data_IF_438878142115
#
_entry.id   IF_438878142115
#
_cell.length_a   1.000
_cell.length_b   1.000
_cell.length_c   1.000
_cell.angle_alpha   90.00
_cell.angle_beta   90.00
_cell.angle_gamma   90.00
#
_symmetry.space_group_name_H-M   'P 1'
#
loop_
_entity.id
_entity.type
_entity.pdbx_description
1 polymer ?
#
# COMPACT_ATOMS: atom_id res chain seq x y z
N UNK A 1 9.08 -8.48 -2.19
CA UNK A 1 8.83 -8.58 -0.71
C UNK A 1 8.07 -7.41 0.01
N UNK A 2 6.81 -7.42 0.66
CA UNK A 2 6.38 -6.33 1.04
C UNK A 2 7.06 -5.93 2.10
N UNK A 3 6.69 -5.07 3.08
CA UNK A 3 7.32 -4.70 4.27
C UNK A 3 6.51 -5.44 5.18
N UNK A 4 5.59 -5.96 5.60
CA UNK A 4 4.74 -7.06 6.26
C UNK A 4 6.31 -8.03 6.32
N UNK A 5 6.55 -8.92 5.26
CA UNK A 5 7.32 -9.95 5.36
C UNK A 5 8.94 -9.38 5.45
N UNK A 6 9.22 -8.04 5.38
CA UNK A 6 10.80 -8.03 5.50
C UNK A 6 10.39 -8.34 7.09
N UNK A 7 11.54 -8.84 7.63
CA UNK A 7 11.96 -9.16 9.05
C UNK A 7 11.32 -7.82 10.16
N UNK A 8 11.77 -6.22 10.08
CA UNK A 8 11.59 -5.63 11.08
C UNK A 8 10.10 -5.36 10.69
N UNK A 9 9.02 -5.74 9.54
CA UNK A 9 7.97 -5.72 10.38
C UNK A 9 7.00 -6.52 10.36
N UNK A 10 7.57 -7.89 9.71
CA UNK A 10 7.09 -8.86 9.98
C UNK A 10 6.60 -9.61 11.51
N UNK A 11 7.77 -9.43 12.87
CA UNK A 11 7.69 -9.38 13.84
C UNK A 11 6.69 -8.45 14.64
N UNK A 12 6.23 -7.64 13.73
CA UNK A 12 5.43 -6.89 14.70
C UNK A 12 3.77 -6.46 13.43
N UNK A 13 3.60 -7.05 12.66
CA UNK A 13 2.79 -7.24 11.50
C UNK A 13 1.45 -7.69 12.31
N UNK A 14 0.30 -6.76 12.31
CA UNK A 14 -0.88 -6.62 13.00
C UNK A 14 -1.10 -6.74 14.69
N UNK A 15 0.90 -6.12 15.19
CA UNK A 15 0.62 -6.13 16.28
C UNK A 15 0.49 -4.74 16.98
N UNK A 16 -0.30 -4.60 18.17
CA UNK A 16 -0.33 -3.15 18.72
C UNK A 16 0.09 -2.79 20.30
N UNK A 17 0.90 -2.00 20.57
CA UNK A 17 2.18 -1.68 21.41
C UNK A 17 2.00 -0.26 21.79
N UNK A 18 1.72 -0.30 23.32
CA UNK A 18 1.94 1.48 23.70
C UNK A 18 2.28 0.89 25.22
N UNK A 19 3.25 2.32 26.10
CA UNK A 19 3.33 2.45 27.41
C UNK A 19 2.02 3.12 28.12
N UNK A 20 1.33 2.33 29.34
CA UNK A 20 0.45 3.03 29.67
C UNK A 20 1.07 4.36 30.47
N UNK A 21 0.33 5.58 30.29
CA UNK A 21 0.55 7.40 30.50
C UNK A 21 1.16 6.94 31.99
N UNK A 22 0.22 6.71 33.17
CA UNK A 22 0.78 7.12 34.39
C UNK A 22 1.66 5.69 35.00
N UNK A 23 2.57 4.96 34.33
CA UNK A 23 2.73 3.72 34.50
C UNK A 23 4.15 3.43 33.74
N UNK A 24 4.83 2.35 34.12
CA UNK A 24 5.44 1.57 33.26
C UNK A 24 5.57 0.30 32.83
N UNK A 25 4.13 -0.40 32.84
CA UNK A 25 3.77 -1.22 32.15
C UNK A 25 3.34 -1.43 30.74
N UNK A 26 3.03 -2.29 29.97
CA UNK A 26 2.35 -2.30 28.36
C UNK A 26 0.71 -1.84 29.00
N UNK A 27 0.01 -1.04 27.98
CA UNK A 27 -1.11 -0.77 27.59
C UNK A 27 -2.38 -1.65 27.24
N UNK A 28 -2.69 -2.61 27.48
CA UNK A 28 -3.75 -3.93 26.67
C UNK A 28 -5.10 -3.31 26.86
N UNK A 29 -5.38 -1.72 27.55
CA UNK A 29 -7.07 -1.27 27.28
C UNK A 29 -7.05 -0.46 26.15
N UNK A 30 -5.74 0.36 25.95
CA UNK A 30 -5.86 0.93 24.60
C UNK A 30 -4.59 1.47 24.20
N UNK A 31 -4.23 1.82 22.83
CA UNK A 31 -3.06 2.32 22.81
C UNK A 31 -3.44 3.77 21.80
N UNK A 32 -2.79 4.80 21.89
CA UNK A 32 -2.92 6.22 21.24
C UNK A 32 -3.07 5.79 19.76
N UNK A 33 -4.09 6.32 18.76
CA UNK A 33 -3.90 6.75 17.61
C UNK A 33 -3.21 7.36 16.79
N UNK A 34 -3.25 7.94 15.65
CA UNK A 34 -2.76 9.75 14.91
C UNK A 34 -3.63 10.52 15.64
N UNK A 35 -4.73 10.35 15.27
CA UNK A 35 -5.70 11.69 16.09
C UNK A 35 -5.11 11.93 17.33
N UNK A 36 -4.97 11.32 18.30
CA UNK A 36 -4.96 11.29 19.48
C UNK A 36 -3.42 11.94 20.03
N UNK A 37 -2.44 11.29 19.11
CA UNK A 37 -1.00 11.65 19.42
C UNK A 37 -0.11 11.09 18.21
N UNK A 38 0.20 12.19 17.45
CA UNK A 38 0.94 12.18 16.28
C UNK A 38 2.41 11.39 15.92
N UNK A 39 2.61 11.23 17.66
CA UNK A 39 4.20 10.48 17.88
C UNK A 39 3.89 9.46 19.00
N UNK A 40 2.93 8.27 18.68
CA UNK A 40 2.40 7.21 19.12
C UNK A 40 3.59 6.15 18.74
N UNK A 41 3.48 4.86 19.26
CA UNK A 41 4.68 4.48 19.53
C UNK A 41 4.54 3.25 18.47
N UNK A 42 3.32 3.06 17.70
CA UNK A 42 2.97 2.33 16.36
C UNK A 42 3.25 3.10 15.10
N UNK A 43 2.66 4.51 15.16
CA UNK A 43 3.16 5.31 13.59
C UNK A 43 4.63 5.77 13.90
N UNK A 44 4.90 5.55 15.29
CA UNK A 44 6.51 6.37 14.90
C UNK A 44 7.42 5.47 14.68
N UNK A 45 6.91 3.99 14.55
CA UNK A 45 7.65 2.77 14.08
C UNK A 45 7.34 2.65 12.77
N UNK A 46 6.01 2.35 12.28
CA UNK A 46 5.73 2.49 10.95
C UNK A 46 6.62 3.79 9.62
N UNK A 47 6.52 4.84 10.31
CA UNK A 47 7.11 6.03 9.89
C UNK A 47 8.64 5.38 9.28
N UNK A 48 9.03 4.96 10.69
CA UNK A 48 10.52 4.34 10.49
C UNK A 48 11.04 3.11 9.77
N UNK A 49 10.19 2.40 9.95
CA UNK A 49 10.22 1.13 9.21
C UNK A 49 9.64 1.29 7.61
N UNK A 50 8.74 2.29 7.03
CA UNK A 50 8.69 2.48 5.74
C UNK A 50 9.22 3.12 5.07
N UNK A 51 10.01 4.62 5.83
CA UNK A 51 11.39 4.77 5.33
C UNK A 51 12.66 4.36 5.14
N UNK A 52 12.91 3.41 6.27
CA UNK A 52 14.07 2.56 5.67
C UNK A 52 13.81 1.37 4.73
N UNK A 53 12.46 1.00 4.40
CA UNK A 53 11.97 0.06 3.77
C UNK A 53 12.13 0.74 2.33
N UNK A 54 11.80 1.66 2.11
CA UNK A 54 11.50 2.60 0.66
C UNK A 54 13.50 2.89 0.06
N UNK A 55 14.40 3.26 1.04
CA UNK A 55 15.53 3.64 1.09
C UNK A 55 16.33 2.36 0.41
N UNK A 56 16.21 1.07 0.88
CA UNK A 56 17.07 -0.39 0.51
C UNK A 56 16.08 -0.80 -0.87
N UNK A 57 15.14 -0.41 -1.44
CA UNK A 57 14.28 -0.83 -2.70
C UNK A 57 15.11 -0.34 -3.83
N UNK A 58 15.11 -1.70 -4.59
CA UNK A 58 15.80 -1.21 -5.81
C UNK A 58 15.15 -2.26 -6.78
N UNK A 59 15.27 -1.82 -8.10
CA UNK A 59 15.19 -2.63 -9.44
C UNK A 59 13.60 -2.27 -10.06
N UNK A 60 12.89 -3.06 -10.13
CA UNK A 60 11.21 -2.89 -10.26
C UNK A 60 10.47 -2.92 -8.73
N UNK A 61 9.53 -1.46 -8.80
CA UNK A 61 9.11 -1.64 -7.41
C UNK A 61 7.59 -1.65 -8.20
N UNK A 62 6.82 -2.59 -7.32
CA UNK A 62 5.30 -3.39 -7.56
C UNK A 62 4.57 -2.12 -6.38
N UNK A 63 3.18 -1.97 -7.03
CA UNK A 63 2.44 -0.79 -6.01
C UNK A 63 1.17 -1.31 -6.36
N UNK A 64 0.63 -2.03 -4.74
CA UNK A 64 -0.57 -2.44 -5.27
C UNK A 64 -1.53 -1.44 -4.55
N UNK A 65 -2.79 -0.80 -5.69
CA UNK A 65 -3.73 -0.61 -4.37
C UNK A 65 -5.31 -0.28 -4.98
N UNK A 66 -6.19 -0.42 -4.08
CA UNK A 66 -7.27 -0.48 -4.50
C UNK A 66 -8.52 0.55 -4.82
N UNK A 67 -8.91 0.08 -5.95
CA UNK A 67 -10.08 1.05 -6.94
C UNK A 67 -10.93 0.84 -6.08
N UNK A 68 -11.46 0.49 -5.44
CA UNK A 68 -12.81 0.30 -4.73
C UNK A 68 -12.64 0.84 -3.56
N UNK A 69 -11.86 1.61 -3.01
CA UNK A 69 -11.93 2.67 -2.09
C UNK A 69 -12.71 3.60 -2.13
N UNK A 70 -13.37 4.05 -1.25
CA UNK A 70 -14.37 4.92 -1.92
C UNK A 70 -13.73 6.36 -1.44
N UNK A 71 -12.47 6.75 -0.99
CA UNK A 71 -11.94 7.59 -0.74
C UNK A 71 -10.38 7.59 -1.94
N UNK A 72 -10.74 7.17 -2.62
CA UNK A 72 -9.69 7.08 -3.53
C UNK A 72 -8.66 5.82 -3.31
N UNK A 73 -7.94 5.28 -4.36
CA UNK A 73 -6.89 4.71 -4.75
C UNK A 73 -5.61 4.89 -3.58
N UNK A 74 -4.98 5.74 -4.05
CA UNK A 74 -4.06 6.84 -3.62
C UNK A 74 -4.06 7.92 -2.55
N UNK A 75 -3.97 6.95 -1.45
CA UNK A 75 -4.43 8.01 -0.10
C UNK A 75 -3.32 9.34 0.03
N UNK A 76 -3.34 10.71 -0.77
CA UNK A 76 -2.43 11.87 -0.89
C UNK A 76 -1.71 11.98 0.71
N UNK A 77 -2.39 11.90 1.86
CA UNK A 77 -2.01 11.63 3.03
C UNK A 77 -1.83 9.86 3.36
N UNK A 78 -0.48 9.68 3.05
CA UNK A 78 -0.46 8.10 3.91
C UNK A 78 1.04 7.44 4.21
N UNK A 79 1.75 6.56 4.42
CA UNK A 79 2.70 5.50 4.16
C UNK A 79 3.27 5.87 2.92
N UNK A 80 2.71 5.57 2.22
CA UNK A 80 2.77 5.07 0.61
C UNK A 80 3.44 6.81 0.10
N UNK A 81 2.52 7.58 0.36
CA UNK A 81 2.35 8.85 0.10
C UNK A 81 3.91 10.15 0.30
N UNK A 82 3.82 9.93 1.80
CA UNK A 82 4.78 10.86 2.73
C UNK A 82 6.10 10.04 3.48
N UNK A 83 6.04 8.62 4.01
CA UNK A 83 7.25 8.00 3.99
C UNK A 83 8.01 7.31 3.00
N UNK A 84 7.23 6.18 1.69
CA UNK A 84 7.82 5.69 1.00
C UNK A 84 8.44 6.07 -0.23
N UNK A 85 7.54 6.78 -1.34
CA UNK A 85 7.50 7.43 -2.07
C UNK A 85 8.20 8.48 -2.54
N UNK A 86 8.81 9.09 -1.34
CA UNK A 86 10.04 10.13 -1.64
C UNK A 86 11.02 9.99 -1.09
N UNK A 87 11.42 8.94 -0.23
CA UNK A 87 12.33 8.11 -0.07
C UNK A 87 12.84 7.39 -0.96
N UNK A 88 12.51 6.99 -1.96
CA UNK A 88 13.01 5.62 -3.05
C UNK A 88 14.10 6.57 -3.78
N UNK A 89 14.72 5.39 -3.47
CA UNK A 89 16.06 6.00 -4.36
C UNK A 89 16.40 6.02 -6.06
N UNK A 90 16.14 6.80 -6.47
CA UNK A 90 16.07 7.05 -8.23
C UNK A 90 17.13 6.19 -8.85
N UNK A 91 18.82 6.68 -8.50
CA UNK A 91 19.43 5.92 -8.84
C UNK A 91 19.40 4.15 -9.24
N UNK A 92 18.33 3.85 -8.26
CA UNK A 92 18.47 2.31 -8.00
C UNK A 92 17.10 1.83 -8.40
N UNK A 93 16.07 2.52 -8.83
CA UNK A 93 14.42 2.04 -9.35
C UNK A 93 15.10 1.97 -10.59
N UNK A 94 14.63 1.26 -11.36
CA UNK A 94 13.85 0.97 -12.90
C UNK A 94 12.83 1.31 -12.93
N UNK A 95 12.03 0.96 -12.07
CA UNK A 95 10.66 1.70 -12.70
C UNK A 95 9.60 1.17 -11.61
N UNK A 96 8.62 1.89 -11.20
CA UNK A 96 7.42 1.82 -10.79
C UNK A 96 6.16 1.13 -11.73
N UNK A 97 5.58 -0.20 -11.29
CA UNK A 97 4.48 -0.87 -11.62
C UNK A 97 3.81 -0.66 -10.30
N UNK A 98 2.37 -0.07 -11.22
CA UNK A 98 1.25 0.22 -10.07
C UNK A 98 0.60 -0.86 -10.67
N UNK A 99 -0.60 -1.58 -9.61
CA UNK A 99 -1.53 -2.21 -10.08
C UNK A 99 -2.78 -1.93 -9.10
N UNK A 100 -4.00 -1.59 -9.73
CA UNK A 100 -5.03 -0.84 -9.10
C UNK A 100 -6.11 -2.16 -9.14
N UNK A 101 -6.36 -2.07 -8.35
CA UNK A 101 -6.76 -4.09 -7.95
C UNK A 101 -8.71 -3.10 -7.90
N UNK A 102 -9.24 -3.76 -8.60
CA UNK A 102 -10.99 -3.62 -7.92
C UNK A 102 -11.73 -4.92 -6.90
N UNK A 103 -12.42 -4.83 -6.40
CA UNK A 103 -13.18 -5.73 -5.54
C UNK A 103 -14.10 -6.77 -6.95
N UNK A 104 -14.00 -7.76 -6.58
CA UNK A 104 -15.31 -8.43 -7.37
C UNK A 104 -16.31 -8.73 -7.19
N UNK A 105 -17.10 -8.01 -8.32
CA UNK A 105 -18.66 -7.26 -7.89
C UNK A 105 -18.86 -6.04 -7.34
N UNK A 106 -17.42 -5.51 -7.10
CA UNK A 106 -17.77 -4.53 -5.80
C UNK A 106 -17.64 -3.26 -6.96
N UNK A 107 -17.29 -2.05 -6.12
CA UNK A 107 -17.44 -0.46 -6.76
C UNK A 107 -16.28 -0.35 -8.17
N UNK A 108 -16.13 -0.13 -9.15
CA UNK A 108 -14.83 0.97 -10.04
C UNK A 108 -14.99 2.19 -9.85
N UNK A 109 -13.96 2.58 -8.59
CA UNK A 109 -14.45 3.89 -8.08
C UNK A 109 -13.21 5.17 -8.71
N UNK A 110 -11.71 4.07 -8.79
CA UNK A 110 -10.93 4.61 -9.54
C UNK A 110 -9.91 3.74 -10.44
N UNK A 111 -9.50 4.20 -11.85
CA UNK A 111 -8.76 2.94 -12.74
C UNK A 111 -7.40 4.59 -12.44
N UNK A 112 -6.40 3.33 -13.32
CA UNK A 112 -5.22 3.86 -13.69
C UNK A 112 -5.67 5.34 -14.62
N UNK A 113 -4.76 6.74 -14.33
CA UNK A 113 -4.89 7.81 -14.90
C UNK A 113 -6.23 8.59 -14.01
N UNK A 114 -6.43 8.10 -13.29
CA UNK A 114 -8.18 8.74 -12.85
C UNK A 114 -7.98 9.17 -11.13
N UNK A 115 -8.54 10.19 -11.25
CA UNK A 115 -8.41 10.40 -9.97
C UNK A 115 -7.22 10.84 -8.64
N UNK A 116 -7.07 10.18 -7.68
CA UNK A 116 -5.94 9.96 -6.92
C UNK A 116 -4.42 9.35 -7.59
N UNK A 117 -5.05 8.22 -8.28
CA UNK A 117 -3.69 7.52 -8.93
C UNK A 117 -3.09 8.49 -10.01
N UNK A 118 -4.24 9.26 -11.14
CA UNK A 118 -3.40 10.06 -11.34
C UNK A 118 -2.48 11.37 -10.98
N UNK A 119 -2.53 11.60 -9.38
CA UNK A 119 -1.95 12.31 -8.65
C UNK A 119 -0.56 11.94 -8.07
N UNK A 120 -0.42 10.19 -7.30
CA UNK A 120 0.59 9.43 -8.00
C UNK A 120 1.34 9.44 -8.93
N UNK A 121 0.75 8.77 -9.90
CA UNK A 121 1.69 9.06 -11.42
C UNK A 121 2.22 10.10 -11.69
N UNK A 122 2.12 11.38 -11.66
CA UNK A 122 2.29 12.68 -11.99
C UNK A 122 3.12 13.45 -10.63
N UNK A 123 2.98 12.37 -9.06
CA UNK A 123 4.57 12.68 -8.51
C UNK A 123 5.09 11.94 -8.91
N UNK A 124 5.22 10.69 -8.93
CA UNK A 124 6.78 9.51 -9.77
C UNK A 124 7.15 10.44 -10.94
N UNK A 125 6.42 10.83 -11.84
CA UNK A 125 7.12 11.38 -12.84
C UNK A 125 7.77 12.95 -13.02
N UNK A 126 7.08 13.64 -11.88
CA UNK A 126 7.94 14.83 -10.90
C UNK A 126 9.21 14.28 -10.83
N UNK A 127 9.50 13.54 -9.66
CA UNK A 127 10.68 12.37 -9.55
C UNK A 127 11.34 12.33 -10.61
N UNK A 128 10.79 12.32 -11.72
CA UNK A 128 11.70 11.42 -13.24
C UNK A 128 11.88 10.19 -12.77
N UNK A 129 11.24 8.90 -11.97
CA UNK A 129 10.89 7.71 -12.22
C UNK A 129 10.18 7.24 -13.12
N UNK A 130 10.29 6.14 -13.70
CA UNK A 130 9.13 5.64 -14.91
C UNK A 130 8.22 5.11 -14.00
N UNK A 131 7.15 4.99 -14.82
CA UNK A 131 6.07 3.89 -14.10
C UNK A 131 5.33 3.67 -15.55
N UNK A 132 4.31 2.83 -14.94
CA UNK A 132 3.48 1.79 -15.65
C UNK A 132 2.22 1.60 -15.04
N UNK A 133 0.87 1.31 -15.22
CA UNK A 133 -0.57 1.51 -14.33
C UNK A 133 -0.66 0.04 -15.55
N UNK A 134 -1.51 -0.81 -14.39
CA UNK A 134 -2.03 -1.52 -14.86
C UNK A 134 -3.38 -1.91 -13.75
N UNK A 135 -4.99 -2.04 -14.34
CA UNK A 135 -6.15 -2.26 -13.86
C UNK A 135 -6.28 -3.57 -13.54
N UNK A 136 -6.57 -4.43 -12.46
CA UNK A 136 -6.80 -5.38 -11.93
C UNK A 136 -5.51 -6.83 -12.80
N UNK A 137 -4.50 -6.32 -12.21
CA UNK A 137 -3.29 -7.27 -12.61
C UNK A 137 -3.44 -8.53 -12.53
N UNK A 138 -3.78 -9.21 -13.77
CA UNK A 138 -4.31 -10.72 -13.63
C UNK A 138 -3.67 -11.86 -12.88
N UNK A 139 -2.53 -11.86 -12.62
CA UNK A 139 -1.88 -12.82 -11.29
C UNK A 139 -3.04 -12.68 -10.10
N UNK A 140 -3.28 -11.16 -9.33
CA UNK A 140 -3.93 -10.83 -8.43
C UNK A 140 -5.66 -10.93 -8.69
N UNK A 141 -6.15 -11.09 -9.73
CA UNK A 141 -7.03 -11.00 -10.24
C UNK A 141 -7.93 -12.09 -9.76
N UNK A 142 -6.71 -13.57 -10.11
CA UNK A 142 -7.11 -14.96 -10.38
C UNK A 142 -6.71 -15.57 -8.74
N UNK A 143 -6.11 -14.71 -8.21
CA UNK A 143 -6.36 -14.86 -6.72
C UNK A 143 -7.20 -14.28 -5.98
N UNK A 144 -8.09 -13.10 -6.58
CA UNK A 144 -9.40 -12.95 -5.79
C UNK A 144 -10.17 -13.85 -6.43
N UNK A 145 -10.13 -14.46 -7.19
CA UNK A 145 -11.52 -15.30 -8.08
C UNK A 145 -11.55 -16.54 -7.19
N UNK A 146 -10.72 -17.16 -6.53
CA UNK A 146 -10.41 -17.95 -5.35
C UNK A 146 -11.81 -17.63 -4.48
N UNK A 147 -12.05 -17.15 -3.86
CA UNK A 147 -13.29 -16.63 -3.31
C UNK A 147 -14.79 -16.75 -4.13
N UNK A 148 -14.86 -16.30 -5.31
CA UNK A 148 -15.28 -15.55 -6.37
C UNK A 148 -15.72 -16.56 -7.26
N UNK A 149 -15.58 -17.89 -7.44
CA UNK A 149 -15.34 -18.43 -8.72
C UNK A 149 -16.54 -18.63 -9.62
N UNK A 150 -17.65 -18.16 -9.34
CA UNK A 150 -19.06 -17.87 -10.03
C UNK A 150 -19.48 -17.18 -10.34
N UNK A 151 -18.51 -15.62 -9.83
CA UNK A 151 -18.95 -14.27 -10.34
C UNK A 151 -18.43 -13.84 -12.19
N UNK A 152 -19.39 -13.29 -13.24
CA UNK A 152 -18.82 -13.24 -14.34
C UNK A 152 -17.73 -12.58 -14.57
N UNK A 153 -17.16 -11.82 -13.66
CA UNK A 153 -15.49 -11.56 -13.44
C UNK A 153 -14.91 -12.10 -13.55
N UNK A 154 -14.96 -13.41 -13.02
CA UNK A 154 -13.84 -14.68 -12.71
C UNK A 154 -14.51 -15.71 -13.92
N UNK A 155 -15.27 -15.22 -15.33
CA UNK A 155 -15.44 -16.43 -15.93
C UNK A 155 -14.47 -15.81 -16.73
N UNK A 156 -12.99 -16.80 -16.68
CA UNK A 156 -12.17 -17.36 -17.75
C UNK A 156 -12.57 -18.09 -18.40
N UNK A 157 -13.60 -17.84 -19.35
CA UNK A 157 -14.04 -19.24 -20.54
C UNK A 157 -12.93 -19.11 -20.89
N UNK A 158 -12.10 -20.17 -21.10
CA UNK A 158 -10.81 -20.09 -22.41
C UNK A 158 -11.73 -19.63 -23.90
N UNK A 159 -11.42 -19.04 -24.58
CA UNK A 159 -10.95 -18.81 -25.88
C UNK A 159 -10.12 -19.91 -26.44
N UNK A 160 -10.53 -21.13 -26.75
CA UNK A 160 -9.73 -22.11 -27.26
C UNK A 160 -10.28 -22.94 -28.50
#
# INVERSE_FOLDING_TARGET
MPLGDALLGKVVDFMSWCRQENGSGLDYQSCPVLEDCETNAMDSFWRRASTQYAKETSGVIHVMLNGSEPKGAYPTKGFLANYEIPNLQKDKVTRVEIWVMHDIGGPYLESCGEGTVKIMEDKLKEMGLQYSCTNDYLPVKLFMCVDHTTHPDCDFTSDC
#
